data_IF_811314928264
#
_entry.id   IF_811314928264
#
_cell.length_a   1.000
_cell.length_b   1.000
_cell.length_c   1.000
_cell.angle_alpha   90.00
_cell.angle_beta   90.00
_cell.angle_gamma   90.00
#
_symmetry.space_group_name_H-M   'P 1'
#
loop_
_entity.id
_entity.type
_entity.pdbx_description
1 polymer ?
#
# COMPACT_ATOMS: atom_id res chain seq x y z
N UNK A 1 20.69 13.23 52.17
CA UNK A 1 20.61 11.97 51.48
C UNK A 1 19.50 11.92 50.85
N UNK A 2 18.75 11.82 49.93
CA UNK A 2 16.90 11.40 49.06
C UNK A 2 17.91 12.32 47.85
N UNK A 3 17.17 10.87 47.09
CA UNK A 3 17.88 10.78 45.66
C UNK A 3 17.15 11.56 44.34
N UNK A 4 17.73 11.94 43.22
CA UNK A 4 17.00 12.34 42.24
C UNK A 4 16.49 11.44 41.60
N UNK A 5 14.57 11.61 41.59
CA UNK A 5 14.22 10.79 40.31
C UNK A 5 14.42 10.95 38.74
N UNK A 6 15.57 10.72 38.54
CA UNK A 6 15.79 10.76 36.72
C UNK A 6 14.60 9.92 36.59
N UNK A 7 13.75 10.62 35.51
CA UNK A 7 13.25 10.38 34.55
C UNK A 7 13.66 9.30 33.43
N UNK A 8 13.90 8.21 33.54
CA UNK A 8 14.16 7.35 32.16
C UNK A 8 13.43 7.42 31.51
N UNK A 9 13.74 8.14 30.53
CA UNK A 9 12.79 8.34 29.10
C UNK A 9 13.15 6.35 28.47
N UNK A 10 11.62 6.20 28.61
CA UNK A 10 11.34 4.98 28.46
C UNK A 10 11.55 4.36 27.19
N UNK A 11 12.36 3.86 27.27
CA UNK A 11 12.98 3.40 25.63
C UNK A 11 11.87 2.40 24.62
N UNK A 12 11.07 3.15 24.02
CA UNK A 12 9.89 2.75 22.94
C UNK A 12 10.81 1.52 22.69
N UNK A 13 10.30 0.39 22.70
CA UNK A 13 10.67 -1.18 21.90
C UNK A 13 10.24 -0.96 20.68
N UNK A 14 11.40 -0.71 20.29
CA UNK A 14 11.04 -0.92 18.32
C UNK A 14 10.13 -1.70 18.24
N UNK A 15 8.94 -1.81 18.29
CA UNK A 15 7.90 -2.53 17.55
C UNK A 15 7.87 -1.96 16.16
N UNK A 16 8.37 -2.62 15.71
CA UNK A 16 8.54 -2.69 13.52
C UNK A 16 7.19 -1.66 13.48
N UNK A 17 7.27 -0.21 13.31
CA UNK A 17 6.52 0.56 12.62
C UNK A 17 6.03 0.11 11.29
N UNK A 18 5.12 -0.63 11.27
CA UNK A 18 4.22 -0.92 9.97
C UNK A 18 3.59 -0.03 9.29
N UNK A 19 3.85 0.09 8.04
CA UNK A 19 3.71 1.40 7.20
C UNK A 19 2.62 0.37 6.15
N UNK A 20 1.40 1.56 5.63
CA UNK A 20 0.35 0.94 5.07
C UNK A 20 0.22 2.06 3.85
N UNK A 21 -0.01 2.27 2.46
CA UNK A 21 -0.74 2.64 1.94
C UNK A 21 -2.28 2.48 2.19
N UNK A 22 -2.79 4.15 1.76
CA UNK A 22 -4.13 4.03 2.39
C UNK A 22 -4.76 4.50 1.07
N UNK A 23 -5.73 4.26 0.34
CA UNK A 23 -6.43 4.68 -0.73
C UNK A 23 -7.44 4.89 -0.48
N UNK A 24 -8.79 5.73 -1.31
CA UNK A 24 -10.56 5.80 -1.30
C UNK A 24 -10.93 4.88 -2.51
N UNK A 25 -11.56 3.82 -2.52
CA UNK A 25 -12.48 3.26 -3.48
C UNK A 25 -13.99 3.66 -2.95
N UNK A 26 -14.97 4.58 -4.20
CA UNK A 26 -16.27 5.01 -4.01
C UNK A 26 -15.96 6.42 -2.28
N UNK A 27 -16.73 5.51 -1.28
CA UNK A 27 -16.59 6.52 -0.13
C UNK A 27 -15.87 5.77 1.15
N UNK A 28 -15.55 5.17 0.88
CA UNK A 28 -14.73 3.76 1.70
C UNK A 28 -13.10 4.04 1.28
N UNK A 29 -12.18 3.81 2.43
CA UNK A 29 -11.47 4.08 2.82
C UNK A 29 -10.67 1.98 2.83
N UNK A 30 -9.31 1.90 1.94
CA UNK A 30 -8.63 0.75 2.01
C UNK A 30 -6.87 0.77 2.65
N UNK A 31 -6.71 -0.08 2.58
CA UNK A 31 -5.10 -0.31 3.26
C UNK A 31 -4.40 -1.70 3.16
N UNK A 32 -3.16 -1.03 2.35
CA UNK A 32 -2.13 -2.43 1.83
C UNK A 32 -1.30 -2.12 2.62
N UNK A 33 -0.04 -3.45 3.34
CA UNK A 33 1.10 -2.78 3.32
C UNK A 33 2.42 -2.39 2.27
N UNK A 34 2.72 -1.37 2.96
CA UNK A 34 3.36 -0.22 1.91
C UNK A 34 4.37 -0.98 1.07
N UNK A 35 5.43 -1.99 1.81
CA UNK A 35 6.53 -2.66 1.19
C UNK A 35 5.84 -3.74 -0.43
N UNK A 36 4.56 -3.92 -0.30
CA UNK A 36 4.09 -5.09 -1.41
C UNK A 36 3.14 -4.01 -2.31
N UNK A 37 3.25 -2.38 -2.59
CA UNK A 37 3.21 -2.03 -3.60
C UNK A 37 4.80 -1.31 -4.30
N UNK A 38 4.29 -1.57 -5.70
CA UNK A 38 5.24 -1.58 -6.86
C UNK A 38 5.47 -0.27 -7.23
N UNK A 39 4.09 0.29 -7.28
CA UNK A 39 4.36 1.62 -7.97
C UNK A 39 2.71 2.43 -7.87
N UNK A 40 2.61 3.62 -7.44
CA UNK A 40 1.39 4.20 -7.62
C UNK A 40 1.27 4.84 -9.05
N UNK A 41 0.13 4.76 -9.51
CA UNK A 41 0.24 5.73 -11.12
C UNK A 41 -1.35 6.20 -11.19
N UNK A 42 -1.59 6.98 -11.63
CA UNK A 42 -2.75 7.52 -12.75
C UNK A 42 -3.31 6.46 -13.81
N UNK A 43 -4.26 6.45 -13.38
CA UNK A 43 -5.44 5.35 -14.16
C UNK A 43 -4.88 5.87 -15.96
N UNK A 44 -4.90 4.85 -16.72
CA UNK A 44 -4.50 4.62 -18.31
C UNK A 44 -5.75 3.75 -18.52
N UNK A 45 -5.84 4.10 -19.63
CA UNK A 45 -6.71 3.23 -20.68
C UNK A 45 -5.98 2.14 -20.55
N UNK A 46 -7.35 0.69 -20.47
CA UNK A 46 -6.95 -0.59 -20.51
C UNK A 46 -6.87 -1.26 -21.81
N UNK A 47 -6.29 -2.48 -22.02
CA UNK A 47 -6.79 -3.35 -23.40
C UNK A 47 -7.75 -4.42 -23.16
N UNK A 48 -9.13 -4.74 -23.61
CA UNK A 48 -9.42 -5.68 -23.14
C UNK A 48 -9.31 -6.91 -23.65
N UNK A 49 -9.59 -8.05 -22.50
CA UNK A 49 -8.59 -9.28 -22.71
C UNK A 49 -10.48 -10.46 -23.38
N UNK A 50 -10.26 -10.49 -24.43
CA UNK A 50 -11.09 -11.45 -24.72
C UNK A 50 -11.42 -12.93 -24.03
N UNK A 51 -13.10 -12.78 -23.39
CA UNK A 51 -12.90 -14.23 -22.38
C UNK A 51 -12.79 -13.84 -21.15
N UNK A 52 -12.09 -12.95 -20.53
CA UNK A 52 -11.94 -13.32 -19.49
C UNK A 52 -13.22 -12.51 -18.51
N UNK A 53 -13.04 -12.83 -17.21
CA UNK A 53 -13.80 -12.84 -16.32
C UNK A 53 -14.58 -11.13 -16.19
N UNK A 54 -15.54 -11.13 -16.01
CA UNK A 54 -15.82 -9.25 -15.77
C UNK A 54 -15.54 -8.38 -14.53
N UNK A 55 -14.89 -8.52 -13.84
CA UNK A 55 -14.08 -8.29 -13.10
C UNK A 55 -12.57 -7.95 -13.78
N UNK A 56 -12.76 -8.19 -14.34
CA UNK A 56 -11.12 -8.48 -15.07
C UNK A 56 -11.26 -6.82 -16.09
N UNK A 57 -10.87 -5.79 -15.93
CA UNK A 57 -11.16 -4.47 -16.93
C UNK A 57 -9.82 -4.71 -18.04
N UNK A 58 -8.81 -5.38 -18.02
CA UNK A 58 -8.20 -5.78 -18.78
C UNK A 58 -6.77 -5.84 -18.57
N UNK A 59 -5.61 -5.66 -19.51
CA UNK A 59 -4.11 -5.78 -19.31
C UNK A 59 -3.81 -4.21 -19.77
N UNK A 60 -3.00 -4.09 -18.89
CA UNK A 60 -2.07 -2.30 -19.37
C UNK A 60 -0.41 -3.04 -19.77
N UNK A 61 0.37 -2.34 -20.13
CA UNK A 61 1.53 -2.03 -20.46
C UNK A 61 2.37 -1.29 -19.69
N UNK A 62 2.76 -2.36 -18.58
CA UNK A 62 4.02 -1.52 -17.83
C UNK A 62 5.41 -1.82 -18.12
N UNK A 63 6.05 -0.55 -18.73
CA UNK A 63 7.56 -0.85 -19.32
C UNK A 63 7.68 -1.86 -19.71
N UNK A 64 6.90 -2.75 -20.88
CA UNK A 64 6.86 -3.83 -21.51
C UNK A 64 6.61 -5.08 -20.79
N UNK A 65 5.84 -5.08 -19.46
CA UNK A 65 5.27 -5.94 -18.56
C UNK A 65 4.02 -6.26 -18.87
N UNK A 66 3.41 -7.14 -18.89
CA UNK A 66 1.72 -6.90 -19.55
C UNK A 66 1.20 -7.54 -18.30
N UNK A 67 0.33 -6.29 -17.33
CA UNK A 67 0.02 -6.83 -16.17
C UNK A 67 -1.72 -6.61 -16.41
N UNK A 68 -2.79 -7.71 -15.71
CA UNK A 68 -4.05 -7.57 -15.33
C UNK A 68 -4.31 -6.64 -14.43
N UNK A 69 -5.28 -5.65 -15.02
CA UNK A 69 -6.11 -4.62 -14.50
C UNK A 69 -7.45 -4.84 -14.16
#
# INVERSE_FOLDING_TARGET
MQTQTVHEPQTVSESSVEKYLVFQIGAESYGMPLLQVQEIRTYTPTTRVPGAPPYVLGVINLRGNIIAV
#
